data_IF_808172616140
#
_entry.id   IF_808172616140
#
_cell.length_a   1.000
_cell.length_b   1.000
_cell.length_c   1.000
_cell.angle_alpha   90.00
_cell.angle_beta   90.00
_cell.angle_gamma   90.00
#
_symmetry.space_group_name_H-M   'P 1'
#
loop_
_entity.id
_entity.type
_entity.pdbx_description
1 polymer ?
#
# COMPACT_ATOMS: atom_id res chain seq x y z
N UNK A 1 -1.39 -1.75 20.46
CA UNK A 1 -1.13 -3.23 20.07
C UNK A 1 -0.69 -3.46 18.97
N UNK A 2 0.92 -3.95 18.45
CA UNK A 2 1.40 -4.21 17.56
C UNK A 2 0.63 -5.38 16.73
N UNK A 3 -0.08 -5.07 15.44
CA UNK A 3 -0.76 -5.58 14.59
C UNK A 3 0.40 -6.65 13.88
N UNK A 4 0.08 -7.92 14.17
CA UNK A 4 0.54 -9.22 13.91
C UNK A 4 0.30 -8.95 12.31
N UNK A 5 1.37 -9.32 11.51
CA UNK A 5 1.59 -8.87 9.79
C UNK A 5 0.69 -10.10 9.61
N UNK A 6 -0.78 -9.79 9.25
CA UNK A 6 -0.96 -11.26 8.47
C UNK A 6 -0.83 -11.53 7.21
N UNK A 7 -0.35 -12.31 7.14
CA UNK A 7 0.23 -12.85 5.43
C UNK A 7 -0.34 -13.84 5.07
N UNK A 8 -0.43 -13.43 3.75
CA UNK A 8 -1.04 -14.48 2.78
C UNK A 8 -0.34 -14.55 1.44
N UNK A 9 -1.15 -14.96 0.50
CA UNK A 9 -1.73 -14.96 -1.03
C UNK A 9 -1.37 -13.58 -1.76
N UNK A 10 -0.60 -12.67 -2.79
CA UNK A 10 -1.27 -11.79 -3.03
C UNK A 10 -2.65 -11.33 -3.42
N UNK A 11 -2.97 -12.22 -3.84
CA UNK A 11 -3.95 -12.31 -5.06
C UNK A 11 -5.09 -12.32 -3.61
N UNK A 12 -4.85 -12.68 -2.61
CA UNK A 12 -6.25 -12.88 -1.89
C UNK A 12 -6.17 -11.88 -0.86
N UNK A 13 -5.29 -10.92 -0.32
CA UNK A 13 -4.79 -10.22 0.26
C UNK A 13 -5.67 -8.57 -1.08
N UNK A 14 -5.06 -8.47 -2.04
CA UNK A 14 -5.79 -7.54 -3.29
C UNK A 14 -7.32 -7.53 -3.33
N UNK A 15 -7.69 -8.96 -3.23
CA UNK A 15 -9.40 -9.65 -3.69
C UNK A 15 -9.93 -8.82 -2.65
N UNK A 16 -9.20 -9.09 -1.29
CA UNK A 16 -10.00 -8.49 0.01
C UNK A 16 -10.21 -7.29 0.30
N UNK A 17 -8.97 -6.68 -0.38
CA UNK A 17 -9.43 -4.93 0.64
C UNK A 17 -10.14 -4.54 -1.11
N UNK A 18 -10.05 -4.89 -2.32
CA UNK A 18 -11.18 -4.48 -3.28
C UNK A 18 -12.40 -4.35 -2.86
N UNK A 19 -12.72 -5.76 -2.64
CA UNK A 19 -14.22 -6.25 -2.33
C UNK A 19 -14.65 -5.73 -1.20
N UNK A 20 -13.68 -5.53 0.65
CA UNK A 20 -14.65 -4.87 1.93
C UNK A 20 -14.26 -3.77 1.36
N UNK A 21 -12.83 -2.81 1.25
CA UNK A 21 -12.53 -1.58 1.21
C UNK A 21 -12.78 -0.92 0.15
N UNK A 22 -13.09 -1.56 -1.09
CA UNK A 22 -12.80 -0.72 -2.43
C UNK A 22 -11.50 0.25 -2.72
N UNK A 23 -10.29 -0.71 -2.40
CA UNK A 23 -8.95 -0.28 -2.22
C UNK A 23 -8.66 -0.70 -2.92
N UNK A 24 -7.48 0.01 -4.15
CA UNK A 24 -6.84 -0.22 -4.76
C UNK A 24 -5.26 -0.06 -5.11
N UNK A 25 -4.00 -0.61 -5.67
CA UNK A 25 -2.53 -0.02 -5.41
C UNK A 25 -2.58 1.31 -6.21
N UNK A 26 -2.19 2.35 -5.46
CA UNK A 26 -2.36 3.69 -5.98
C UNK A 26 -0.74 4.39 -5.74
N UNK A 27 0.11 3.26 -5.69
CA UNK A 27 1.29 3.38 -5.74
C UNK A 27 2.03 2.08 -5.18
N UNK A 28 3.30 1.83 -5.90
CA UNK A 28 4.30 0.50 -5.27
C UNK A 28 5.79 1.01 -6.17
N UNK A 29 6.35 0.15 -5.32
CA UNK A 29 7.95 0.42 -5.43
C UNK A 29 8.48 -1.42 -5.31
N UNK A 30 10.16 -1.39 -5.52
CA UNK A 30 10.61 -2.54 -4.69
C UNK A 30 12.12 -2.37 -3.85
N UNK A 31 11.69 -2.69 -3.02
CA UNK A 31 12.18 -2.88 -1.56
C UNK A 31 14.15 -3.08 -2.06
N UNK A 32 15.12 -2.95 -1.25
CA UNK A 32 16.32 -3.57 -1.67
C UNK A 32 16.61 -4.89 -1.23
N UNK A 33 15.31 -5.22 -0.60
CA UNK A 33 15.70 -6.56 -0.40
C UNK A 33 14.62 -7.23 -1.48
N UNK A 34 14.28 -6.92 -2.09
CA UNK A 34 13.36 -7.33 -3.69
C UNK A 34 12.19 -7.35 -3.20
N UNK A 35 11.55 -7.25 -1.97
CA UNK A 35 10.08 -7.04 -2.03
C UNK A 35 9.30 -6.23 -2.29
N UNK A 36 8.13 -6.41 -3.30
CA UNK A 36 7.58 -5.40 -3.64
C UNK A 36 6.37 -4.32 -2.55
N UNK A 37 6.46 -3.82 -2.05
CA UNK A 37 5.47 -2.66 -1.20
C UNK A 37 4.80 -2.20 -2.57
N UNK A 38 3.55 -2.13 -1.58
CA UNK A 38 2.59 -1.42 -2.59
C UNK A 38 1.34 -0.86 -1.34
N UNK A 39 1.33 0.41 -1.96
CA UNK A 39 -0.07 1.28 -1.35
C UNK A 39 -1.39 1.22 -1.99
N UNK A 40 -2.18 0.71 -1.29
CA UNK A 40 -3.90 0.91 -1.68
C UNK A 40 -4.68 2.08 -1.01
N UNK A 41 -5.34 2.19 -1.70
CA UNK A 41 -6.38 3.26 -1.10
C UNK A 41 -7.69 3.30 -1.72
N UNK A 42 -8.64 3.76 -0.99
CA UNK A 42 -9.85 3.79 -1.43
C UNK A 42 -10.04 4.94 -2.90
N UNK A 43 -10.95 4.91 -3.81
CA UNK A 43 -11.16 6.16 -4.44
C UNK A 43 -11.59 7.20 -4.09
N UNK A 44 -12.29 7.34 -2.71
CA UNK A 44 -12.44 8.05 -1.97
C UNK A 44 -11.46 8.57 -0.74
N UNK A 45 -10.14 8.22 -0.87
CA UNK A 45 -9.26 8.12 0.22
C UNK A 45 -10.22 7.97 1.64
N UNK A 46 -10.86 7.28 1.64
CA UNK A 46 -11.91 6.59 3.26
C UNK A 46 -10.73 5.72 3.90
N UNK A 47 -10.21 4.70 3.38
CA UNK A 47 -9.12 3.78 3.92
C UNK A 47 -8.25 3.44 2.65
N UNK A 48 -7.14 2.97 3.67
CA UNK A 48 -5.84 2.55 2.90
C UNK A 48 -5.20 1.58 3.72
N UNK A 49 -4.19 0.83 2.94
CA UNK A 49 -3.53 -0.67 3.18
C UNK A 49 -1.87 -0.13 2.52
N UNK A 50 -1.10 -0.81 3.52
CA UNK A 50 -0.03 -0.90 2.89
C UNK A 50 0.72 -2.24 2.63
N UNK A 51 1.03 -3.46 1.95
CA UNK A 51 1.70 -4.42 2.14
C UNK A 51 2.59 -4.46 1.27
N UNK A 52 3.03 -5.80 2.01
CA UNK A 52 4.78 -5.83 1.58
C UNK A 52 5.24 -7.83 0.90
N UNK A 53 5.04 -7.81 -0.33
CA UNK A 53 5.07 -8.67 -1.42
C UNK A 53 6.42 -9.27 -1.39
N UNK A 54 6.75 -10.21 -0.82
CA UNK A 54 8.19 -11.12 -1.08
C UNK A 54 8.52 -11.91 -2.35
N UNK A 55 9.61 -11.85 -3.12
CA UNK A 55 9.78 -13.03 -4.03
C UNK A 55 9.40 -14.04 -3.72
N UNK A 56 8.78 -14.80 -2.95
CA UNK A 56 8.36 -16.20 -2.61
C UNK A 56 6.98 -16.29 -2.62
N UNK A 57 6.07 -14.93 -2.69
CA UNK A 57 4.97 -14.55 -2.84
C UNK A 57 3.99 -14.18 -1.89
N UNK A 58 4.60 -14.66 -0.86
CA UNK A 58 4.27 -14.06 0.58
C UNK A 58 3.98 -12.53 0.33
N UNK A 59 2.42 -12.13 1.25
CA UNK A 59 1.99 -10.82 0.89
C UNK A 59 1.89 -10.81 2.77
N UNK A 60 2.49 -9.84 3.23
CA UNK A 60 1.91 -9.61 4.38
C UNK A 60 1.41 -8.13 4.47
N UNK A 61 0.31 -7.95 5.11
CA UNK A 61 -0.29 -6.21 5.71
C UNK A 61 0.87 -5.72 6.60
N UNK A 62 1.10 -4.81 5.98
CA UNK A 62 2.68 -4.01 7.46
C UNK A 62 1.61 -2.89 7.95
N UNK A 63 0.73 -2.37 7.38
CA UNK A 63 -0.10 -1.54 8.05
C UNK A 63 -1.36 -0.98 7.39
N UNK A 64 -2.55 -0.53 8.06
CA UNK A 64 -3.87 0.09 7.28
C UNK A 64 -4.33 1.23 8.11
N UNK A 65 -4.94 2.08 7.72
CA UNK A 65 -5.74 3.00 8.34
C UNK A 65 -6.90 3.58 7.36
N UNK A 66 -7.33 4.91 7.83
CA UNK A 66 -8.34 5.40 7.12
C UNK A 66 -7.43 7.10 7.03
N UNK A 67 -8.37 7.69 6.29
CA UNK A 67 -8.35 9.25 5.90
C UNK A 67 -6.87 9.35 5.09
N UNK A 68 -7.44 8.77 3.83
CA UNK A 68 -5.73 8.79 2.83
C UNK A 68 -5.82 10.27 2.42
N UNK A 69 -5.05 10.93 1.86
CA UNK A 69 -4.77 12.23 1.25
C UNK A 69 -3.60 12.14 0.50
N UNK A 70 -3.95 12.37 -0.96
CA UNK A 70 -3.12 12.11 -1.94
C UNK A 70 -2.22 13.75 -1.78
N UNK A 71 -0.84 13.64 -1.72
CA UNK A 71 -0.33 15.11 -1.73
C UNK A 71 0.31 15.92 -3.17
N UNK A 72 -0.33 17.01 -3.23
CA UNK A 72 -0.10 17.95 -4.12
C UNK A 72 1.18 17.53 -5.05
N UNK A 73 1.62 17.57 -6.51
CA UNK A 73 2.43 16.74 -7.17
C UNK A 73 3.14 18.03 -6.74
N UNK A 74 4.72 17.55 -6.63
CA UNK A 74 5.61 18.73 -6.24
C UNK A 74 6.02 18.87 -7.81
N UNK A 75 5.98 19.68 -8.37
CA UNK A 75 6.35 20.43 -10.05
C UNK A 75 7.25 21.11 -10.08
N UNK A 76 7.53 21.31 -8.92
CA UNK A 76 9.27 21.83 -8.51
C UNK A 76 10.00 21.46 -6.97
N UNK A 77 11.38 20.72 -7.53
CA UNK A 77 12.58 20.72 -6.96
C UNK A 77 12.43 21.70 -7.37
N UNK A 78 12.44 23.12 -7.20
CA UNK A 78 13.51 24.13 -7.65
C UNK A 78 14.15 24.17 -6.30
N UNK A 79 15.76 24.35 -7.03
CA UNK A 79 16.45 24.42 -6.22
C UNK A 79 16.54 25.88 -5.21
N UNK A 80 16.81 26.00 -3.71
CA UNK A 80 16.82 27.19 -2.97
C UNK A 80 17.74 28.29 -3.92
N UNK A 81 17.05 29.25 -3.93
CA UNK A 81 17.58 30.42 -4.46
C UNK A 81 18.93 31.10 -3.77
#
# INVERSE_FOLDING_TARGET
MAQQPLCTERSEVVNQLSSQYSEAPVAMGIANNGGVVEILSSQTGTSWTIILTMPNGVTCMIAAGENWESLPAMTSIDPPA
#
